data_IF_455676815588
#
_entry.id   IF_455676815588
#
_cell.length_a   1.000
_cell.length_b   1.000
_cell.length_c   1.000
_cell.angle_alpha   90.00
_cell.angle_beta   90.00
_cell.angle_gamma   90.00
#
_symmetry.space_group_name_H-M   'P 1'
#
loop_
_entity.id
_entity.type
_entity.pdbx_description
1 polymer ?
#
# COMPACT_ATOMS: atom_id res chain seq x y z
N UNK A 1 -6.62 -1.04 10.99
CA UNK A 1 -6.67 0.47 10.47
C UNK A 1 -6.22 0.45 8.41
N UNK A 2 -6.61 1.19 8.07
CA UNK A 2 -6.43 1.24 6.77
C UNK A 2 -5.44 1.88 6.13
N UNK A 3 -4.29 1.30 5.77
CA UNK A 3 -2.76 2.31 5.48
C UNK A 3 -2.59 1.83 4.08
N UNK A 4 -1.92 2.58 3.17
CA UNK A 4 -1.40 2.88 1.75
C UNK A 4 -0.10 2.86 1.61
N UNK A 5 0.65 1.58 0.92
CA UNK A 5 1.83 1.76 1.15
C UNK A 5 2.58 3.13 -0.51
N UNK A 6 3.25 3.54 0.30
CA UNK A 6 4.01 4.86 -0.72
C UNK A 6 4.67 4.51 -1.20
N UNK A 7 5.79 3.09 -1.02
CA UNK A 7 6.79 2.46 -2.24
C UNK A 7 6.60 0.94 -1.87
N UNK A 8 6.78 0.06 -2.81
CA UNK A 8 6.82 -1.14 -2.84
C UNK A 8 8.25 -1.84 -1.10
N UNK A 9 7.92 -2.72 -0.47
CA UNK A 9 8.56 -3.24 0.04
C UNK A 9 7.84 -4.20 0.54
N UNK A 10 9.12 -5.26 0.94
CA UNK A 10 8.83 -6.66 1.13
C UNK A 10 9.31 -7.81 2.65
N UNK A 11 9.15 -8.44 3.45
CA UNK A 11 9.15 -8.52 4.90
C UNK A 11 8.08 -8.96 5.55
N UNK A 12 8.07 -9.30 6.88
CA UNK A 12 7.22 -9.87 7.80
C UNK A 12 5.84 -8.95 7.03
N UNK A 13 5.74 -7.79 6.65
CA UNK A 13 4.55 -7.31 5.75
C UNK A 13 5.12 -7.02 4.67
N UNK A 14 4.29 -7.50 3.30
CA UNK A 14 4.76 -7.61 1.71
C UNK A 14 3.80 -6.88 1.10
N UNK A 15 3.80 -5.11 0.67
CA UNK A 15 2.86 -4.84 0.13
C UNK A 15 3.44 -4.14 -1.39
N UNK A 16 2.82 -3.54 -2.34
CA UNK A 16 3.11 -2.55 -3.36
C UNK A 16 3.27 -1.28 -3.12
N UNK A 17 3.81 -0.73 -3.82
CA UNK A 17 3.21 0.94 -3.91
C UNK A 17 2.28 1.39 -4.63
N UNK A 18 1.53 1.76 -4.13
CA UNK A 18 0.10 2.53 -4.00
C UNK A 18 -1.26 1.05 -3.56
N UNK A 19 -0.71 0.13 -2.62
CA UNK A 19 -1.26 -0.85 -2.35
C UNK A 19 -2.04 -0.79 -0.75
N UNK A 20 -3.27 -0.99 -0.76
CA UNK A 20 -4.03 -0.43 0.57
C UNK A 20 -4.52 -1.73 0.97
N UNK A 21 -4.04 -2.05 2.10
CA UNK A 21 -3.70 -2.95 3.35
C UNK A 21 -4.67 -2.61 4.44
N UNK A 22 -5.16 -3.42 5.05
CA UNK A 22 -5.37 -3.35 6.56
C UNK A 22 -4.93 -3.69 7.28
N UNK A 23 -4.10 -2.78 8.11
CA UNK A 23 -3.41 -3.59 9.25
C UNK A 23 -3.50 -3.03 10.10
N UNK A 24 -3.31 -4.02 11.73
CA UNK A 24 -4.03 -4.05 12.98
C UNK A 24 -2.68 -3.91 13.68
N UNK A 25 -1.30 -4.11 13.26
CA UNK A 25 -0.24 -4.22 14.35
C UNK A 25 0.20 -2.98 14.21
N UNK A 26 0.17 -2.15 15.80
CA UNK A 26 0.82 -1.03 15.87
C UNK A 26 2.19 -0.89 15.91
N UNK A 27 2.72 -1.91 16.36
CA UNK A 27 4.31 -2.25 15.89
C UNK A 27 4.81 -1.56 14.61
N UNK A 28 4.28 -2.65 13.88
CA UNK A 28 4.49 -2.46 12.35
C UNK A 28 4.07 -1.03 11.33
N UNK A 29 2.22 -0.24 11.87
CA UNK A 29 2.11 0.68 11.66
C UNK A 29 3.53 2.04 12.08
N UNK A 30 3.53 1.83 13.36
CA UNK A 30 4.56 2.52 13.92
C UNK A 30 6.07 2.62 13.29
N UNK A 31 6.39 1.57 12.65
CA UNK A 31 7.85 1.61 12.05
C UNK A 31 7.85 1.93 10.67
N UNK A 32 6.56 1.24 9.93
CA UNK A 32 6.70 1.69 8.51
C UNK A 32 6.24 3.15 8.16
N UNK A 33 5.45 4.00 9.27
CA UNK A 33 5.33 5.07 8.97
C UNK A 33 6.17 5.86 9.89
N UNK A 34 7.26 5.51 10.60
CA UNK A 34 8.41 5.81 10.98
C UNK A 34 9.67 6.60 9.53
N UNK A 35 9.52 5.13 8.80
CA UNK A 35 10.25 5.08 7.74
C UNK A 35 9.49 5.23 6.87
N UNK A 36 8.51 5.92 6.48
CA UNK A 36 8.15 7.10 5.75
C UNK A 36 7.42 5.85 4.45
N UNK A 37 6.93 4.95 4.72
CA UNK A 37 7.05 3.60 3.79
C UNK A 37 4.89 3.34 3.88
N UNK A 38 4.36 3.87 4.73
CA UNK A 38 2.93 4.03 4.40
C UNK A 38 2.94 5.21 4.82
N UNK A 39 1.13 5.06 4.62
CA UNK A 39 0.40 6.75 4.57
C UNK A 39 -0.96 6.01 5.17
N UNK A 40 -1.78 6.34 6.60
CA UNK A 40 -2.63 5.96 7.03
C UNK A 40 -3.87 6.88 5.89
N UNK A 41 -4.50 5.65 5.88
CA UNK A 41 -6.15 6.55 4.57
C UNK A 41 -6.89 5.92 5.86
N UNK A 42 -7.68 6.96 6.59
CA UNK A 42 -8.54 7.54 7.50
C UNK A 42 -9.55 8.31 5.90
N UNK A 43 -10.48 6.59 6.29
CA UNK A 43 -11.82 6.58 5.66
C UNK A 43 -12.40 7.82 5.26
N UNK A 44 -12.15 8.85 5.01
CA UNK A 44 -12.77 9.78 4.44
C UNK A 44 -12.86 10.06 3.01
N UNK A 45 -13.81 9.38 1.95
CA UNK A 45 -14.14 8.90 0.99
C UNK A 45 -13.32 8.54 0.27
N UNK A 46 -14.16 7.55 -1.29
CA UNK A 46 -13.58 6.85 -2.25
C UNK A 46 -12.81 8.10 -3.05
N UNK A 47 -11.24 7.96 -3.15
CA UNK A 47 -10.58 8.84 -4.77
C UNK A 47 -10.41 7.70 -5.35
N UNK A 48 -11.20 7.43 -6.28
CA UNK A 48 -10.47 6.59 -7.69
C UNK A 48 -9.15 6.98 -7.41
N UNK A 49 -8.16 5.51 -7.35
CA UNK A 49 -7.02 5.45 -8.27
C UNK A 49 -6.95 3.78 -8.55
N UNK A 50 -7.65 4.00 -9.84
CA UNK A 50 -7.10 2.41 -10.41
C UNK A 50 -5.89 2.45 -11.16
N UNK A 51 -5.05 2.27 -11.28
CA UNK A 51 -3.98 2.14 -12.16
C UNK A 51 -3.34 0.55 -11.64
N UNK A 52 -4.43 -0.73 -11.71
CA UNK A 52 -3.69 -1.79 -12.57
C UNK A 52 -2.85 -1.60 -14.03
N UNK A 53 -1.68 -1.39 -13.36
CA UNK A 53 -0.43 -1.73 -14.50
C UNK A 53 -0.30 -3.17 -14.20
N UNK A 54 -1.01 -3.78 -14.87
CA UNK A 54 -1.43 -5.37 -15.51
C UNK A 54 -0.45 -5.21 -16.60
N UNK A 55 1.18 -5.21 -17.04
CA UNK A 55 1.77 -5.40 -17.66
C UNK A 55 2.38 -6.75 -18.66
N UNK A 56 1.53 -7.31 -19.64
CA UNK A 56 1.51 -8.44 -20.58
C UNK A 56 1.03 -9.12 -21.10
N UNK A 57 0.65 -9.10 -22.48
CA UNK A 57 1.34 -9.07 -23.72
C UNK A 57 0.65 -9.44 -24.94
N UNK A 58 0.81 -8.32 -25.74
CA UNK A 58 0.42 -8.30 -27.35
C UNK A 58 1.27 -8.64 -28.11
N UNK A 59 1.16 -9.54 -29.03
CA UNK A 59 1.84 -10.05 -30.00
C UNK A 59 1.99 -11.30 -30.68
N UNK A 60 0.58 -12.43 -31.49
CA UNK A 60 0.85 -12.73 -32.78
C UNK A 60 -0.20 -12.37 -33.67
#
# INVERSE_FOLDING_TARGET
>A
MKVKALVSFSGTFSMYKGEIKECSDKAILLDLLQAGYIEEIKSERPKKDVKSSESKRNNK
#
